data_IF_040052762358
#
_entry.id   IF_040052762358
#
_cell.length_a   1.000
_cell.length_b   1.000
_cell.length_c   1.000
_cell.angle_alpha   90.00
_cell.angle_beta   90.00
_cell.angle_gamma   90.00
#
_symmetry.space_group_name_H-M   'P 1'
#
loop_
_entity.id
_entity.type
_entity.pdbx_description
1 polymer ?
#
# COMPACT_ATOMS: atom_id res chain seq x y z
N UNK A 1 -26.79 30.37 -13.91
CA UNK A 1 -25.44 29.58 -13.71
C UNK A 1 -24.59 30.25 -13.50
N UNK A 2 -23.70 30.70 -12.57
CA UNK A 2 -22.36 30.74 -11.72
C UNK A 2 -21.93 29.76 -11.20
N UNK A 3 -20.70 29.39 -11.50
CA UNK A 3 -19.97 28.75 -10.93
C UNK A 3 -19.72 28.96 -9.40
N UNK A 4 -19.71 27.78 -8.23
CA UNK A 4 -19.69 28.13 -6.84
C UNK A 4 -17.84 28.22 -7.14
N UNK A 5 -17.07 29.24 -6.62
CA UNK A 5 -15.81 28.82 -6.08
C UNK A 5 -15.38 28.78 -5.03
N UNK A 6 -14.85 27.61 -5.11
CA UNK A 6 -14.14 27.11 -3.32
C UNK A 6 -13.32 28.08 -3.31
N UNK A 7 -13.25 28.30 -1.91
CA UNK A 7 -12.64 28.95 -0.93
C UNK A 7 -11.71 28.36 -0.18
N UNK A 8 -10.30 28.95 -0.65
CA UNK A 8 -8.93 28.32 -0.27
C UNK A 8 -9.11 29.13 1.04
N UNK A 9 -9.15 28.18 1.92
CA UNK A 9 -8.85 28.50 3.57
C UNK A 9 -7.54 29.16 3.71
N UNK A 10 -6.83 30.32 3.92
CA UNK A 10 -5.48 30.76 3.58
C UNK A 10 -5.57 30.63 5.23
N UNK A 11 -4.73 29.91 6.45
CA UNK A 11 -4.49 30.61 7.99
C UNK A 11 -2.79 31.25 7.88
N UNK A 12 -2.92 32.37 8.33
CA UNK A 12 -1.66 33.42 8.41
C UNK A 12 -0.78 32.93 9.50
N UNK A 13 0.41 32.31 9.41
CA UNK A 13 1.00 32.24 11.12
C UNK A 13 2.33 32.98 10.78
N UNK A 14 2.95 33.31 11.83
CA UNK A 14 3.81 34.67 11.76
C UNK A 14 5.30 34.08 11.25
N UNK A 15 5.43 33.89 10.20
CA UNK A 15 7.20 34.15 9.70
C UNK A 15 6.88 33.64 8.37
N UNK A 16 6.24 33.73 7.40
CA UNK A 16 6.37 34.21 5.92
C UNK A 16 6.92 33.00 4.95
N UNK A 17 6.17 31.52 5.85
CA UNK A 17 7.08 30.45 5.63
C UNK A 17 5.94 29.91 4.55
N UNK A 18 5.51 29.84 3.21
CA UNK A 18 4.33 29.12 2.48
C UNK A 18 4.35 27.85 2.71
N UNK A 19 3.68 27.47 3.66
CA UNK A 19 3.50 25.99 3.65
C UNK A 19 1.82 25.53 2.82
N UNK A 20 2.73 25.00 2.13
CA UNK A 20 1.51 24.28 1.00
C UNK A 20 1.02 23.23 1.98
N UNK A 21 -0.19 23.37 2.60
CA UNK A 21 -1.11 22.52 3.38
C UNK A 21 -0.89 21.03 2.58
N UNK A 22 -0.08 20.30 1.99
CA UNK A 22 -0.51 18.76 1.95
C UNK A 22 -1.73 18.24 2.43
N UNK A 23 -2.89 18.15 1.43
CA UNK A 23 -3.98 17.84 2.10
C UNK A 23 -4.16 16.13 2.90
N UNK A 24 -3.97 16.76 4.42
CA UNK A 24 -3.65 15.79 5.30
C UNK A 24 -3.44 14.30 5.67
N UNK A 25 -2.23 14.33 6.34
CA UNK A 25 -1.93 12.92 6.61
C UNK A 25 -3.09 12.01 7.28
N UNK A 26 -4.12 12.26 7.48
CA UNK A 26 -5.48 11.64 8.16
C UNK A 26 -5.69 10.60 6.99
N UNK A 27 -5.79 11.72 5.62
CA UNK A 27 -6.62 10.68 4.41
C UNK A 27 -5.45 9.76 4.05
N UNK A 28 -4.51 10.30 3.59
CA UNK A 28 -3.25 8.86 3.60
C UNK A 28 -3.31 7.81 4.35
N UNK A 29 -3.48 7.54 5.28
CA UNK A 29 -3.52 6.68 6.03
C UNK A 29 -4.80 5.66 6.01
N UNK A 30 -5.83 6.46 5.70
CA UNK A 30 -7.35 5.42 5.47
C UNK A 30 -7.16 4.64 4.24
N UNK A 31 -6.54 5.40 3.75
CA UNK A 31 -6.20 4.07 2.36
C UNK A 31 -5.90 2.73 1.76
N UNK A 32 -4.75 3.14 2.99
CA UNK A 32 -4.18 1.65 3.10
C UNK A 32 -4.97 0.84 4.19
N UNK A 33 -5.59 1.83 4.90
CA UNK A 33 -6.62 0.88 6.16
C UNK A 33 -7.57 0.19 5.28
N UNK A 34 -8.33 0.59 4.22
CA UNK A 34 -9.42 0.69 3.48
C UNK A 34 -9.14 -0.64 2.49
N UNK A 35 -7.68 -0.31 2.07
CA UNK A 35 -7.20 -1.73 1.26
C UNK A 35 -7.11 -2.61 1.71
N UNK A 36 -5.91 -2.71 3.29
CA UNK A 36 -6.38 -4.10 3.98
C UNK A 36 -7.52 -4.56 3.89
N UNK A 37 -8.71 -3.85 4.24
CA UNK A 37 -9.54 -4.41 5.33
C UNK A 37 -10.36 -5.63 3.42
N UNK A 38 -10.60 -4.99 2.46
CA UNK A 38 -10.54 -5.53 1.26
C UNK A 38 -9.73 -7.02 1.49
N UNK A 39 -8.43 -6.63 1.18
CA UNK A 39 -7.41 -7.04 1.48
C UNK A 39 -7.62 -8.98 2.02
N UNK A 40 -8.42 -8.84 3.99
CA UNK A 40 -8.97 -9.57 4.43
C UNK A 40 -10.23 -10.17 4.48
N UNK A 41 -10.83 -9.10 3.16
CA UNK A 41 -11.96 -10.03 2.80
C UNK A 41 -11.80 -10.62 1.83
N UNK A 42 -10.87 -10.83 0.97
CA UNK A 42 -10.46 -11.76 0.24
C UNK A 42 -11.03 -13.31 0.15
N UNK A 43 -11.86 -13.88 -0.12
CA UNK A 43 -11.95 -15.64 0.15
C UNK A 43 -10.55 -16.14 -0.38
N UNK A 44 -10.80 -16.91 0.56
CA UNK A 44 -9.07 -17.56 0.44
C UNK A 44 -8.15 -16.74 0.14
N UNK A 45 -7.80 -15.67 0.73
CA UNK A 45 -6.81 -14.74 0.54
C UNK A 45 -5.24 -15.51 1.25
N UNK A 46 -5.39 -16.05 2.50
CA UNK A 46 -4.05 -16.45 2.53
C UNK A 46 -4.05 -17.87 1.45
N UNK A 47 -4.50 -18.61 1.00
CA UNK A 47 -4.49 -19.59 0.15
C UNK A 47 -3.63 -19.13 -0.87
N UNK A 48 -3.36 -18.12 -1.71
CA UNK A 48 -2.72 -17.81 -2.28
C UNK A 48 -0.94 -17.56 -2.26
N UNK A 49 -0.58 -17.23 -1.01
CA UNK A 49 0.44 -17.16 -0.79
C UNK A 49 1.23 -18.63 -0.53
N UNK A 50 2.16 -18.64 -1.70
CA UNK A 50 3.05 -20.23 -1.89
C UNK A 50 3.71 -19.96 -2.35
N UNK A 51 5.01 -21.09 -2.01
CA UNK A 51 6.01 -21.43 -2.66
C UNK A 51 5.99 -21.07 -4.29
N UNK A 52 5.00 -21.95 -5.00
CA UNK A 52 5.35 -21.72 -6.22
C UNK A 52 4.52 -20.68 -6.99
N UNK A 53 4.52 -19.19 -5.90
CA UNK A 53 4.05 -17.96 -6.77
C UNK A 53 5.29 -17.39 -7.51
N UNK A 54 5.39 -16.98 -8.80
CA UNK A 54 6.36 -16.72 -9.24
C UNK A 54 7.13 -15.20 -8.85
N UNK A 55 8.51 -15.13 -8.52
CA UNK A 55 8.97 -13.77 -8.22
C UNK A 55 8.29 -12.91 -9.25
N UNK A 56 7.67 -11.68 -8.53
CA UNK A 56 7.37 -10.46 -9.16
C UNK A 56 5.79 -10.37 -9.90
N UNK A 57 5.40 -11.58 -9.79
CA UNK A 57 4.21 -11.78 -10.02
C UNK A 57 2.92 -11.32 -9.09
N UNK A 58 1.89 -10.64 -9.46
CA UNK A 58 0.74 -10.57 -8.26
C UNK A 58 -0.10 -11.45 -7.58
N UNK A 59 -0.14 -11.41 -6.21
CA UNK A 59 -0.65 -12.24 -5.71
C UNK A 59 -1.99 -11.94 -5.31
N UNK A 60 -2.12 -10.39 -4.79
CA UNK A 60 -3.53 -10.03 -4.74
C UNK A 60 -3.57 -8.44 -5.03
N UNK A 61 -5.05 -7.90 -5.24
CA UNK A 61 -6.10 -8.70 -5.58
C UNK A 61 -5.88 -8.89 -7.08
N UNK A 62 -6.89 -10.08 -7.84
CA UNK A 62 -6.44 -10.23 -9.04
C UNK A 62 -6.80 -9.23 -10.32
N UNK A 63 -6.15 -8.87 -10.84
CA UNK A 63 -5.92 -7.83 -11.72
C UNK A 63 -7.51 -7.83 -12.70
N UNK A 64 -8.32 -8.23 -12.53
CA UNK A 64 -9.39 -7.73 -13.00
C UNK A 64 -10.37 -7.11 -11.70
N UNK A 65 -9.92 -6.60 -10.63
CA UNK A 65 -10.29 -5.63 -9.56
C UNK A 65 -9.14 -4.95 -9.30
N UNK A 66 -8.35 -4.69 -10.21
CA UNK A 66 -7.31 -3.67 -9.55
C UNK A 66 -8.06 -2.13 -9.89
N UNK A 67 -9.22 -2.03 -10.52
CA UNK A 67 -10.09 -0.89 -10.09
C UNK A 67 -10.57 -0.77 -9.03
N UNK A 68 -10.89 -1.67 -7.97
CA UNK A 68 -11.25 -1.47 -6.93
C UNK A 68 -10.55 -1.06 -5.80
N UNK A 69 -8.85 -1.65 -5.58
CA UNK A 69 -8.04 -1.29 -4.38
C UNK A 69 -6.91 -0.45 -5.19
N UNK A 70 -6.83 0.75 -4.80
CA UNK A 70 -5.20 1.78 -5.31
C UNK A 70 -4.08 0.81 -4.85
N UNK A 71 -3.93 -0.45 -4.06
CA UNK A 71 -2.66 -0.82 -3.71
C UNK A 71 -2.87 -2.12 -4.12
N UNK A 72 -2.11 -3.07 -4.57
CA UNK A 72 -1.58 -4.58 -4.58
C UNK A 72 -0.43 -5.29 -3.76
N UNK A 73 -0.48 -6.60 -3.88
CA UNK A 73 0.62 -7.29 -3.26
C UNK A 73 1.03 -8.16 -4.36
N UNK A 74 2.55 -8.39 -4.30
CA UNK A 74 3.09 -9.07 -5.54
C UNK A 74 4.39 -9.82 -4.98
N UNK A 75 4.82 -10.54 -5.44
CA UNK A 75 5.17 -11.97 -4.64
C UNK A 75 6.66 -11.16 -5.03
N UNK A 76 7.52 -11.76 -3.72
CA UNK A 76 8.85 -11.40 -3.94
C UNK A 76 9.53 -12.51 -3.67
N UNK A 77 10.54 -12.66 -3.73
CA UNK A 77 11.97 -14.24 -2.92
C UNK A 77 11.00 -15.44 -2.25
N UNK A 78 10.93 -15.87 -2.67
CA UNK A 78 10.62 -17.39 -1.61
C UNK A 78 12.23 -18.06 -1.46
N UNK A 79 11.88 -18.36 0.01
CA UNK A 79 12.81 -19.21 0.89
C UNK A 79 12.57 -20.32 0.98
N UNK A 80 12.92 -21.33 0.34
CA UNK A 80 12.65 -22.65 0.24
C UNK A 80 13.51 -23.02 1.77
N UNK A 81 14.66 -22.88 2.70
CA UNK A 81 14.84 -22.96 3.92
C UNK A 81 13.87 -22.31 4.86
N UNK A 82 13.75 -21.31 5.12
CA UNK A 82 12.87 -20.59 5.95
C UNK A 82 11.49 -20.54 5.84
N UNK A 83 11.27 -21.05 4.59
CA UNK A 83 9.58 -21.12 4.05
C UNK A 83 8.91 -19.91 4.05
N UNK A 84 9.36 -18.85 4.18
CA UNK A 84 9.49 -17.56 4.30
C UNK A 84 9.11 -16.93 2.69
N UNK A 85 7.68 -16.86 2.60
CA UNK A 85 8.02 -15.76 1.15
C UNK A 85 7.65 -14.00 1.43
N UNK A 86 8.87 -13.80 0.72
CA UNK A 86 8.65 -12.16 0.82
C UNK A 86 7.70 -11.50 -0.24
N UNK A 87 7.10 -10.39 0.18
CA UNK A 87 5.80 -10.04 -0.49
C UNK A 87 6.07 -8.28 -0.45
N UNK A 88 5.39 -8.02 -1.75
CA UNK A 88 5.96 -6.41 -1.80
C UNK A 88 4.44 -5.58 -1.83
N UNK A 89 3.79 -4.89 -1.27
CA UNK A 89 3.07 -3.81 -1.19
C UNK A 89 3.47 -2.44 -2.45
N UNK A 90 2.78 -2.78 -3.32
CA UNK A 90 2.69 -2.02 -4.60
C UNK A 90 1.35 -0.61 -4.68
N UNK A 91 1.85 0.43 -5.33
CA UNK A 91 0.52 1.20 -5.79
C UNK A 91 0.16 0.80 -6.76
N UNK A 92 -1.16 1.10 -7.28
CA UNK A 92 -1.20 0.35 -8.40
C UNK A 92 -1.45 1.44 -9.73
N UNK A 93 -1.31 1.61 -11.08
CA UNK A 93 -1.46 2.34 -11.82
C UNK A 93 -2.20 3.74 -12.08
N UNK A 94 -3.22 3.48 -11.85
CA UNK A 94 -4.30 4.55 -11.71
C UNK A 94 -4.99 4.88 -10.13
N UNK A 95 -4.29 5.29 -8.72
CA UNK A 95 -4.41 5.35 -7.68
C UNK A 95 -6.02 6.62 -7.38
N UNK A 96 -6.79 6.79 -6.79
CA UNK A 96 -7.45 7.63 -6.76
C UNK A 96 -7.70 8.74 -5.39
N UNK A 97 -6.70 8.11 -4.95
CA UNK A 97 -5.90 8.83 -3.72
C UNK A 97 -5.11 9.95 -3.99
N UNK A 98 -5.22 11.22 -3.47
CA UNK A 98 -4.25 12.50 -4.28
C UNK A 98 -2.47 11.56 -3.80
N UNK A 99 -2.87 11.57 -2.12
CA UNK A 99 -1.65 11.16 -1.62
C UNK A 99 -0.42 9.99 -2.39
N UNK A 100 -1.59 8.99 -2.76
CA UNK A 100 -0.74 7.45 -3.25
C UNK A 100 -0.30 8.33 -5.11
N UNK A 101 -0.90 8.84 -5.44
CA UNK A 101 -0.90 9.75 -6.53
C UNK A 101 0.28 10.21 -6.61
N UNK A 102 0.51 11.35 -5.37
CA UNK A 102 1.65 12.25 -5.53
C UNK A 102 2.97 11.20 -4.98
N UNK A 103 2.99 10.28 -4.51
CA UNK A 103 4.09 8.97 -4.10
C UNK A 103 4.33 8.69 -5.61
N UNK A 104 3.38 8.30 -6.23
CA UNK A 104 3.32 7.40 -7.63
C UNK A 104 4.44 8.40 -8.56
N UNK A 105 3.98 9.51 -8.48
CA UNK A 105 4.40 10.26 -9.49
C UNK A 105 6.44 10.64 -9.44
N UNK A 106 6.59 10.00 -7.76
CA UNK A 106 7.81 10.32 -7.17
C UNK A 106 8.60 8.96 -7.63
N UNK A 107 7.93 7.95 -7.66
CA UNK A 107 8.80 6.50 -7.49
C UNK A 107 8.60 5.84 -8.27
N UNK A 108 7.09 6.09 -9.33
CA UNK A 108 6.53 4.72 -10.13
C UNK A 108 5.98 3.43 -9.47
N UNK A 109 5.59 2.90 -10.85
CA UNK A 109 4.41 1.99 -9.91
C UNK A 109 5.18 0.40 -10.35
N UNK A 110 6.19 0.31 -10.41
CA UNK A 110 7.09 -0.68 -9.85
C UNK A 110 7.82 -0.85 -8.18
N UNK A 111 7.74 0.60 -7.52
CA UNK A 111 8.81 1.10 -6.15
C UNK A 111 7.63 0.08 -5.51
N UNK A 112 8.82 -0.49 -4.16
CA UNK A 112 7.74 -0.95 -3.15
C UNK A 112 7.49 -0.06 -2.08
N UNK A 113 6.17 -0.05 -2.31
CA UNK A 113 6.11 0.97 -1.20
C UNK A 113 6.07 -0.04 0.44
N UNK A 114 5.51 -0.81 0.45
CA UNK A 114 6.18 -1.63 1.63
C UNK A 114 6.66 -2.88 1.55
N UNK A 115 7.22 -3.72 2.47
CA UNK A 115 7.93 -5.14 2.02
C UNK A 115 7.08 -6.43 3.72
N UNK A 116 7.32 -7.28 3.17
CA UNK A 116 7.02 -8.05 4.35
C UNK A 116 7.08 -9.50 4.17
N UNK A 117 6.69 -10.18 5.07
CA UNK A 117 7.34 -11.70 4.83
C UNK A 117 5.70 -12.40 5.09
N UNK A 118 5.84 -13.50 4.38
CA UNK A 118 4.59 -14.59 4.71
C UNK A 118 5.32 -15.87 4.96
N UNK A 119 4.99 -16.38 6.03
CA UNK A 119 5.29 -17.71 6.78
C UNK A 119 4.56 -18.81 5.59
N UNK A 120 4.96 -19.68 4.46
CA UNK A 120 4.01 -20.85 4.21
C UNK A 120 4.01 -21.91 4.76
N UNK A 121 4.36 -21.98 5.66
CA UNK A 121 4.36 -23.13 6.89
C UNK A 121 3.75 -22.73 7.74
N UNK A 122 3.06 -21.20 7.82
CA UNK A 122 2.21 -21.38 9.39
C UNK A 122 0.78 -22.55 9.71
N UNK A 123 0.88 -22.56 11.15
CA UNK A 123 -0.13 -23.63 11.03
C UNK A 123 -1.48 -22.88 10.90
N UNK A 124 -1.61 -21.57 11.35
CA UNK A 124 -2.84 -21.16 10.55
C UNK A 124 -2.32 -19.73 9.69
N UNK A 125 -2.75 -20.06 8.48
CA UNK A 125 -2.54 -19.41 7.28
C UNK A 125 -3.25 -18.13 7.17
N UNK A 126 -4.61 -18.03 7.87
CA UNK A 126 -4.94 -16.93 8.44
C UNK A 126 -4.72 -15.90 9.30
N UNK A 127 -4.37 -16.27 9.94
CA UNK A 127 -3.83 -15.55 11.08
C UNK A 127 -2.20 -15.38 10.84
N UNK A 128 -1.52 -15.56 10.09
CA UNK A 128 -0.56 -15.22 9.55
C UNK A 128 -0.46 -13.90 8.27
N UNK A 129 -2.06 -14.31 7.13
CA UNK A 129 -2.14 -13.75 6.53
C UNK A 129 -2.37 -11.88 7.31
N UNK A 130 -3.47 -12.10 7.78
CA UNK A 130 -3.56 -11.03 8.65
C UNK A 130 -2.43 -10.02 9.35
N UNK A 131 -1.23 -10.76 9.72
CA UNK A 131 -0.50 -10.42 10.74
C UNK A 131 0.55 -9.95 9.69
N UNK A 132 0.73 -10.67 8.18
CA UNK A 132 1.37 -9.64 7.35
C UNK A 132 0.60 -8.94 6.40
N UNK A 133 -0.58 -8.42 6.40
CA UNK A 133 -1.11 -7.76 6.27
C UNK A 133 -1.45 -5.90 7.18
N UNK A 134 -0.69 -6.88 8.20
CA UNK A 134 -0.98 -5.01 9.48
C UNK A 134 0.52 -4.69 8.91
N UNK A 135 1.53 -5.34 9.23
CA UNK A 135 3.12 -5.34 8.95
C UNK A 135 2.89 -4.29 7.42
N UNK A 136 2.72 -4.82 6.24
CA UNK A 136 2.47 -3.86 5.46
C UNK A 136 1.51 -2.77 5.23
N UNK A 137 0.71 -2.58 6.09
CA UNK A 137 -0.17 -1.75 6.42
C UNK A 137 0.63 -0.39 7.19
N UNK A 138 1.18 -0.72 8.22
CA UNK A 138 2.33 -0.36 8.88
C UNK A 138 3.41 0.59 8.44
N UNK A 139 4.21 -0.20 7.75
CA UNK A 139 5.50 0.39 6.62
C UNK A 139 4.60 0.74 6.02
N UNK A 140 3.79 0.71 5.25
CA UNK A 140 3.27 1.53 4.53
C UNK A 140 2.75 2.84 4.57
N UNK A 141 1.95 3.26 5.70
CA UNK A 141 1.56 4.63 5.91
C UNK A 141 3.08 5.15 6.51
N UNK A 142 4.01 4.28 7.58
CA UNK A 142 4.68 5.33 7.04
C UNK A 142 5.92 6.11 5.99
N UNK A 143 6.10 4.55 5.29
CA UNK A 143 6.73 4.95 3.80
C UNK A 143 6.08 6.09 3.20
N UNK A 144 4.92 6.37 3.08
CA UNK A 144 3.31 7.10 2.22
C UNK A 144 4.23 8.64 3.32
N UNK A 145 3.53 8.74 4.26
CA UNK A 145 4.00 9.61 5.11
C UNK A 145 5.20 10.85 4.63
N UNK A 146 6.68 9.70 4.71
CA UNK A 146 7.67 10.17 4.35
C UNK A 146 7.98 10.23 3.38
N UNK A 147 7.34 10.27 2.07
CA UNK A 147 7.28 9.74 1.14
C UNK A 147 8.65 8.98 0.56
N UNK A 148 8.61 7.91 0.96
CA UNK A 148 9.83 6.79 0.63
C UNK A 148 9.37 5.85 0.21
N UNK A 149 10.79 5.18 -0.03
CA UNK A 149 10.02 3.65 -0.78
C UNK A 149 10.77 2.70 0.24
N UNK A 150 10.09 1.09 0.57
CA UNK A 150 11.10 0.05 1.22
C UNK A 150 12.30 -0.27 1.13
N UNK A 151 13.10 0.57 -0.14
CA UNK A 151 14.29 0.62 -0.40
C UNK A 151 15.42 1.76 0.26
N UNK A 152 14.55 2.51 0.17
CA UNK A 152 15.00 4.03 1.35
C UNK A 152 15.47 3.60 2.97
N UNK A 153 15.39 2.10 3.16
CA UNK A 153 15.63 1.89 4.82
C UNK A 153 17.14 1.47 5.02
#
# INVERSE_FOLDING_TARGET
MALGKEHIRVDKVPDGALFVREKNPIIMSKVIDATKSVFRGIKNGASKFTESVIEGSRIIPSKNMDHKTPLRIDAGKYDPITKMLNVVLQVNSKPQSPGLQAWLKKFSTHAKLATARFNTAAPDKKVEYYRMLEELATNGKHNLKNMKTADDE
#
